data_IF_777161330107
#
_entry.id   IF_777161330107
#
_cell.length_a   1.000
_cell.length_b   1.000
_cell.length_c   1.000
_cell.angle_alpha   90.00
_cell.angle_beta   90.00
_cell.angle_gamma   90.00
#
_symmetry.space_group_name_H-M   'P 1'
#
loop_
_entity.id
_entity.type
_entity.pdbx_description
1 polymer ?
#
# COMPACT_ATOMS: atom_id res chain seq x y z
N UNK A 1 38.12 61.44 -46.42
CA UNK A 1 39.47 60.30 -46.78
C UNK A 1 39.69 59.21 -46.47
N UNK A 2 39.29 57.85 -46.96
CA UNK A 2 39.74 56.70 -46.96
C UNK A 2 39.12 56.18 -45.38
N UNK A 3 37.86 54.95 -45.40
CA UNK A 3 37.78 53.61 -45.88
C UNK A 3 38.59 52.74 -44.93
N UNK A 4 38.22 51.84 -44.17
CA UNK A 4 37.12 50.43 -44.76
C UNK A 4 37.71 49.63 -43.58
N UNK A 5 37.06 48.81 -43.11
CA UNK A 5 36.64 47.62 -43.36
C UNK A 5 35.93 46.63 -42.12
N UNK A 6 34.75 47.03 -42.62
CA UNK A 6 34.01 45.86 -41.68
C UNK A 6 34.39 44.13 -41.69
N UNK A 7 34.67 43.15 -40.66
CA UNK A 7 34.30 41.96 -40.64
C UNK A 7 33.22 41.80 -39.36
N UNK A 8 32.65 40.94 -39.57
CA UNK A 8 31.61 40.38 -38.80
C UNK A 8 32.09 39.00 -38.26
N UNK A 9 32.37 39.08 -36.86
CA UNK A 9 32.64 37.53 -36.34
C UNK A 9 31.63 37.02 -35.53
N UNK A 10 30.95 35.86 -36.36
CA UNK A 10 30.25 35.38 -35.87
C UNK A 10 30.25 35.11 -34.16
N UNK A 11 29.26 35.73 -33.57
CA UNK A 11 29.07 35.09 -32.24
C UNK A 11 28.33 33.91 -32.17
N UNK A 12 29.05 32.85 -31.69
CA UNK A 12 28.74 31.35 -31.00
C UNK A 12 27.34 31.96 -30.09
N UNK A 13 25.90 31.49 -30.49
CA UNK A 13 25.19 31.35 -29.38
C UNK A 13 25.68 30.64 -28.12
N UNK A 14 25.19 31.17 -26.88
CA UNK A 14 25.27 30.12 -25.76
C UNK A 14 25.16 28.72 -25.64
N UNK A 15 25.97 28.14 -25.92
CA UNK A 15 25.79 26.28 -25.52
C UNK A 15 25.01 26.23 -24.44
N UNK A 16 23.80 25.97 -24.28
CA UNK A 16 22.28 25.44 -23.39
C UNK A 16 23.02 24.83 -22.50
N UNK A 17 23.74 24.90 -21.62
CA UNK A 17 24.60 24.27 -20.37
C UNK A 17 23.28 23.73 -20.04
N UNK A 18 23.41 21.80 -19.62
CA UNK A 18 22.21 21.21 -19.12
C UNK A 18 22.12 21.80 -17.39
N UNK A 19 21.15 22.24 -17.71
CA UNK A 19 20.32 22.21 -15.76
C UNK A 19 20.67 20.88 -15.37
N UNK A 20 21.80 20.31 -14.99
CA UNK A 20 21.85 19.46 -13.85
C UNK A 20 21.14 19.41 -12.48
N UNK A 21 19.95 19.18 -12.41
CA UNK A 21 19.58 19.38 -11.43
C UNK A 21 19.97 18.61 -9.88
N UNK A 22 20.95 20.00 -9.61
CA UNK A 22 21.48 19.49 -8.22
C UNK A 22 20.97 18.50 -7.23
N UNK A 23 20.97 17.32 -7.06
CA UNK A 23 20.75 16.67 -5.94
C UNK A 23 20.09 17.44 -4.64
N UNK A 24 18.91 17.69 -4.49
CA UNK A 24 18.68 18.67 -2.85
C UNK A 24 19.50 18.05 -1.66
N UNK A 25 19.50 16.48 -1.71
CA UNK A 25 19.81 15.93 -0.40
C UNK A 25 21.63 15.09 -1.00
N UNK A 26 22.15 14.75 0.05
CA UNK A 26 23.51 14.20 -0.28
C UNK A 26 23.55 12.53 -0.33
N UNK A 27 22.10 11.98 0.56
CA UNK A 27 21.78 10.47 0.49
C UNK A 27 20.78 9.83 -0.77
N UNK A 28 21.38 9.01 -1.09
CA UNK A 28 20.42 8.21 -2.45
C UNK A 28 19.11 7.95 -2.00
N UNK A 29 18.63 7.82 -0.33
CA UNK A 29 17.45 7.54 0.29
C UNK A 29 16.69 8.66 0.10
N UNK A 30 16.97 10.28 0.74
CA UNK A 30 16.12 11.14 0.54
C UNK A 30 16.02 11.89 -0.21
N UNK A 31 16.91 11.35 -1.38
CA UNK A 31 16.65 12.15 -3.17
C UNK A 31 16.05 11.20 -3.81
N UNK A 32 15.39 9.77 -3.32
CA UNK A 32 14.96 8.94 -3.80
C UNK A 32 13.20 9.05 -3.20
N UNK A 33 12.99 9.40 -1.81
CA UNK A 33 12.06 9.23 -1.37
C UNK A 33 11.65 11.05 -2.16
N UNK A 34 12.38 12.45 -2.19
CA UNK A 34 11.90 13.63 -2.26
C UNK A 34 10.90 13.77 -3.88
N UNK A 35 12.27 12.89 -4.66
CA UNK A 35 11.61 12.92 -6.12
C UNK A 35 10.55 12.33 -6.71
N UNK A 36 10.14 10.80 -5.52
CA UNK A 36 8.96 10.41 -5.44
C UNK A 36 7.92 10.53 -5.09
N UNK A 37 7.77 11.65 -4.08
CA UNK A 37 6.46 12.62 -3.37
C UNK A 37 6.88 11.24 -1.97
N UNK A 38 7.43 11.25 -1.58
CA UNK A 38 7.03 10.34 -0.21
C UNK A 38 7.31 11.20 0.62
N UNK A 39 7.96 12.45 0.94
CA UNK A 39 8.57 13.13 1.92
C UNK A 39 6.65 13.95 2.46
N UNK A 40 6.35 14.00 3.60
CA UNK A 40 5.16 14.70 3.76
C UNK A 40 6.23 16.09 5.11
N UNK A 41 6.86 15.18 6.15
CA UNK A 41 6.98 15.60 7.33
C UNK A 41 8.44 14.93 7.84
N UNK A 42 9.83 15.28 8.27
CA UNK A 42 10.90 14.99 8.86
C UNK A 42 11.08 15.65 10.24
N UNK A 43 11.73 15.47 11.56
CA UNK A 43 12.12 16.25 12.33
C UNK A 43 13.26 16.82 12.28
N UNK A 44 14.42 16.21 11.50
CA UNK A 44 15.30 16.95 11.27
C UNK A 44 15.85 16.36 9.91
N UNK A 45 15.66 16.59 8.50
CA UNK A 45 16.14 16.15 7.23
C UNK A 45 17.81 16.12 6.77
N UNK A 46 18.26 17.08 7.24
CA UNK A 46 19.74 17.39 7.58
C UNK A 46 20.83 16.47 8.13
N UNK A 47 20.20 16.07 9.38
CA UNK A 47 20.80 15.13 10.42
C UNK A 47 20.49 14.00 10.11
N UNK A 48 19.43 13.12 9.14
CA UNK A 48 18.89 12.66 8.74
C UNK A 48 19.76 11.79 7.23
N UNK A 49 20.11 13.04 6.80
CA UNK A 49 20.47 12.83 5.52
C UNK A 49 21.88 12.47 5.38
N UNK A 50 22.90 12.82 6.34
CA UNK A 50 24.12 13.01 6.72
C UNK A 50 24.69 11.39 7.32
N UNK A 51 23.06 11.50 8.03
CA UNK A 51 23.23 9.38 8.59
C UNK A 51 23.02 8.75 7.18
N UNK A 52 21.98 8.73 6.21
CA UNK A 52 22.09 8.05 5.17
C UNK A 52 22.76 7.52 4.26
N UNK A 53 23.48 8.64 3.43
CA UNK A 53 24.65 9.07 2.94
C UNK A 53 26.02 8.07 3.26
N UNK A 54 25.69 7.86 4.74
CA UNK A 54 26.71 7.01 5.32
C UNK A 54 26.45 5.44 5.45
N UNK A 55 25.17 5.24 4.76
CA UNK A 55 24.05 3.74 4.82
C UNK A 55 24.22 3.65 6.53
N UNK A 56 24.11 4.33 7.36
CA UNK A 56 23.87 4.32 8.84
C UNK A 56 22.36 4.51 9.47
N UNK A 57 21.50 4.75 8.45
CA UNK A 57 20.45 4.91 8.62
C UNK A 57 19.75 3.42 9.47
N UNK A 58 18.96 3.27 10.32
CA UNK A 58 18.59 2.14 10.94
C UNK A 58 17.01 2.54 11.03
N UNK A 59 15.81 2.00 10.24
CA UNK A 59 14.61 2.63 10.04
C UNK A 59 13.71 1.83 10.28
N UNK A 60 12.66 2.03 11.02
CA UNK A 60 11.35 1.13 10.78
C UNK A 60 10.19 1.13 10.77
N UNK A 61 9.18 0.98 10.40
CA UNK A 61 7.71 1.45 10.26
C UNK A 61 7.12 -0.40 11.59
N UNK A 62 6.15 -0.11 12.65
CA UNK A 62 5.41 -0.90 12.85
C UNK A 62 4.25 -0.75 12.36
N UNK A 63 3.54 -1.82 12.60
CA UNK A 63 2.32 -2.67 11.72
C UNK A 63 1.68 -3.90 12.99
N UNK A 64 0.37 -3.22 13.44
CA UNK A 64 -0.50 -3.49 13.53
C UNK A 64 -1.02 -5.24 12.67
N UNK A 65 -1.19 -6.15 13.61
CA UNK A 65 -1.69 -7.13 12.92
C UNK A 65 -2.91 -7.95 12.93
N UNK A 66 -4.25 -6.17 12.39
CA UNK A 66 -5.39 -6.28 12.75
C UNK A 66 -5.85 -6.96 11.88
N UNK A 67 -5.70 -7.64 10.43
CA UNK A 67 -6.09 -8.13 9.49
C UNK A 67 -4.96 -9.19 8.75
N UNK A 68 -5.13 -10.44 7.96
CA UNK A 68 -4.52 -11.29 7.52
C UNK A 68 -3.37 -10.76 6.39
N UNK A 69 -3.60 -9.51 5.90
CA UNK A 69 -2.84 -9.21 4.66
C UNK A 69 -2.63 -7.46 4.98
N UNK A 70 -1.61 -6.72 4.03
CA UNK A 70 -1.89 -5.77 4.21
C UNK A 70 -2.65 -5.59 2.92
N UNK A 71 -3.17 -4.37 2.81
CA UNK A 71 -3.80 -3.66 1.77
C UNK A 71 -2.67 -2.58 0.71
N UNK A 72 -3.43 -1.88 -0.46
CA UNK A 72 -2.72 -0.93 -1.12
C UNK A 72 -2.36 0.33 -0.37
N UNK A 73 -3.49 0.56 0.80
CA UNK A 73 -2.90 1.36 1.47
C UNK A 73 -1.78 1.61 2.51
N UNK A 74 -1.33 0.38 2.65
CA UNK A 74 0.01 0.31 3.36
C UNK A 74 1.17 0.17 2.20
N UNK A 75 0.94 -0.07 1.34
CA UNK A 75 1.85 -0.48 0.33
C UNK A 75 3.13 0.86 0.60
N UNK A 76 2.20 2.10 0.01
CA UNK A 76 3.06 3.15 0.39
C UNK A 76 4.25 2.81 1.50
N UNK A 77 4.27 2.83 2.50
CA UNK A 77 5.08 2.75 3.79
C UNK A 77 6.10 1.73 3.68
N UNK A 78 5.25 0.91 3.50
CA UNK A 78 5.79 -1.02 2.43
C UNK A 78 7.24 -0.21 1.91
N UNK A 79 6.90 0.69 0.72
CA UNK A 79 7.70 1.00 -0.34
C UNK A 79 8.76 1.84 0.26
N UNK A 80 8.57 2.46 1.25
CA UNK A 80 9.48 3.39 2.29
C UNK A 80 10.71 2.62 2.26
N UNK A 81 10.18 1.57 3.15
CA UNK A 81 11.38 0.23 3.82
C UNK A 81 11.89 -0.51 2.74
N UNK A 82 11.60 -0.48 1.40
CA UNK A 82 12.12 -1.28 0.26
C UNK A 82 12.91 -0.06 0.22
N UNK A 83 12.66 1.46 -0.38
CA UNK A 83 14.27 2.21 -0.56
C UNK A 83 15.04 2.28 0.55
N UNK A 84 14.44 2.78 1.28
CA UNK A 84 15.64 2.27 2.62
C UNK A 84 16.38 1.23 2.51
N UNK A 85 16.15 0.37 2.07
CA UNK A 85 16.89 -1.11 1.58
C UNK A 85 17.93 -0.73 0.63
N UNK A 86 17.28 -0.52 -0.81
CA UNK A 86 17.44 -0.43 -2.00
C UNK A 86 18.92 0.72 -2.00
N UNK A 87 18.90 1.80 -1.36
CA UNK A 87 19.81 2.54 -0.93
C UNK A 87 20.98 2.30 0.13
N UNK A 88 21.11 1.13 0.85
CA UNK A 88 22.00 0.59 1.52
C UNK A 88 22.17 0.82 3.02
N UNK A 89 21.10 1.42 2.84
CA UNK A 89 20.45 1.47 4.65
C UNK A 89 19.73 0.51 5.02
N UNK A 90 19.18 0.37 6.37
CA UNK A 90 18.77 -0.82 7.07
C UNK A 90 17.44 -1.14 7.90
N UNK A 91 16.55 -1.38 6.79
CA UNK A 91 15.24 -1.80 7.35
C UNK A 91 14.85 -2.25 8.43
N UNK A 92 13.80 -2.16 9.33
CA UNK A 92 13.42 -3.26 10.23
C UNK A 92 11.32 -3.05 10.30
N UNK A 93 10.89 -4.08 9.92
CA UNK A 93 9.69 -4.15 9.92
C UNK A 93 9.54 -4.99 11.11
N UNK A 94 8.35 -4.22 11.93
CA UNK A 94 8.56 -4.00 13.67
C UNK A 94 7.03 -4.81 13.23
N UNK A 95 6.49 -6.31 13.71
CA UNK A 95 5.39 -6.67 14.00
C UNK A 95 4.73 -6.62 15.05
N UNK A 96 3.47 -5.71 15.36
CA UNK A 96 2.84 -5.54 16.18
C UNK A 96 2.31 -6.56 16.91
N UNK A 97 2.73 -7.65 17.46
CA UNK A 97 2.38 -8.62 18.14
C UNK A 97 1.61 -8.24 19.57
N UNK A 98 2.50 -7.60 20.01
CA UNK A 98 1.76 -6.67 21.36
C UNK A 98 1.01 -5.16 21.39
N UNK A 99 1.33 -4.69 20.27
CA UNK A 99 0.33 -3.19 20.13
C UNK A 99 -1.01 -3.61 19.66
N UNK A 100 -0.70 -4.91 18.76
CA UNK A 100 -2.51 -5.12 18.54
C UNK A 100 -3.51 -5.62 19.61
N UNK A 101 -2.92 -5.82 20.49
CA UNK A 101 -3.65 -6.44 21.88
C UNK A 101 -4.63 -4.70 22.66
N UNK A 102 -4.06 -3.88 21.97
CA UNK A 102 -4.36 -2.51 22.53
C UNK A 102 -5.20 -2.04 21.45
N UNK A 103 -4.85 -1.36 20.54
CA UNK A 103 -5.18 -1.29 19.11
C UNK A 103 -5.06 0.27 18.95
N UNK A 104 -4.15 0.64 17.58
CA UNK A 104 -3.97 2.29 17.73
C UNK A 104 -5.30 2.90 17.39
N UNK A 105 -5.61 4.13 18.14
CA UNK A 105 -6.61 4.62 18.10
C UNK A 105 -6.40 5.49 16.81
N UNK A 106 -5.56 6.13 16.23
CA UNK A 106 -4.77 7.19 15.18
C UNK A 106 -5.49 6.91 14.07
N UNK A 107 -6.37 7.94 13.35
CA UNK A 107 -7.15 7.69 11.90
C UNK A 107 -8.25 7.32 12.01
N UNK A 108 -9.09 6.76 13.44
CA UNK A 108 -10.43 5.89 13.27
C UNK A 108 -11.09 6.77 14.75
N UNK A 109 -12.22 6.90 14.33
CA UNK A 109 -13.56 7.08 15.11
C UNK A 109 -14.34 6.27 15.77
N UNK A 110 -13.68 4.69 15.74
CA UNK A 110 -14.30 3.89 16.53
C UNK A 110 -13.45 2.71 17.28
N UNK A 111 -13.11 2.50 18.45
CA UNK A 111 -12.85 1.15 18.93
C UNK A 111 -12.03 -0.13 18.69
N UNK A 112 -11.05 -0.11 18.30
CA UNK A 112 -10.79 -1.24 17.79
C UNK A 112 -11.30 -2.65 18.22
N UNK A 113 -11.39 -3.42 17.94
CA UNK A 113 -11.89 -5.15 18.11
C UNK A 113 -11.05 -5.69 18.65
N UNK A 114 -10.86 -6.12 19.96
CA UNK A 114 -9.77 -6.69 20.53
C UNK A 114 -10.22 -8.06 19.98
N UNK A 115 -8.59 -8.44 19.03
CA UNK A 115 -8.22 -9.98 18.58
C UNK A 115 -8.16 -10.64 19.42
N UNK A 116 -8.40 -12.10 19.48
CA UNK A 116 -7.58 -13.48 20.24
C UNK A 116 -5.99 -13.76 19.86
N UNK A 117 -5.09 -14.04 20.90
CA UNK A 117 -3.92 -13.57 20.06
C UNK A 117 -3.14 -14.59 19.26
N UNK A 118 -3.97 -16.01 19.23
CA UNK A 118 -4.26 -16.86 18.07
C UNK A 118 -3.92 -16.34 16.20
N UNK A 119 -5.46 -15.61 16.44
CA UNK A 119 -5.87 -14.48 15.39
C UNK A 119 -4.63 -13.82 15.21
N UNK A 120 -3.92 -13.37 16.38
CA UNK A 120 -2.69 -11.95 16.11
C UNK A 120 -1.43 -12.80 15.31
N UNK A 121 -1.36 -14.07 15.72
CA UNK A 121 -0.28 -14.48 15.40
C UNK A 121 -0.54 -15.16 14.06
N UNK A 122 -1.32 -15.51 13.20
CA UNK A 122 -2.05 -15.78 12.09
C UNK A 122 -2.06 -14.84 11.09
N UNK A 123 -2.24 -13.70 11.31
CA UNK A 123 -2.40 -12.45 10.72
C UNK A 123 -0.91 -12.10 10.46
N UNK A 124 0.04 -12.30 11.97
CA UNK A 124 1.74 -12.10 11.53
C UNK A 124 2.20 -12.92 10.42
N UNK A 125 1.80 -13.98 10.55
CA UNK A 125 2.84 -14.54 9.82
C UNK A 125 1.95 -14.58 7.93
N UNK A 126 1.10 -14.13 8.07
CA UNK A 126 0.58 -13.80 6.66
C UNK A 126 1.17 -12.83 6.17
N UNK A 127 1.41 -11.58 6.97
CA UNK A 127 1.62 -10.28 6.44
C UNK A 127 3.26 -10.39 6.09
N UNK A 128 3.72 -11.41 6.81
CA UNK A 128 5.00 -11.29 6.81
C UNK A 128 5.54 -11.43 5.11
N UNK A 129 4.51 -12.35 4.60
CA UNK A 129 4.61 -13.40 3.31
C UNK A 129 4.87 -11.68 2.12
N UNK A 130 4.00 -11.25 2.43
CA UNK A 130 4.28 -9.46 1.48
C UNK A 130 5.06 -8.74 1.58
N UNK A 131 5.59 -8.46 2.90
CA UNK A 131 6.86 -7.75 3.19
C UNK A 131 8.13 -8.59 2.70
N UNK A 132 8.24 -9.70 2.55
CA UNK A 132 9.44 -10.60 2.01
C UNK A 132 9.53 -10.94 0.64
N UNK A 133 8.44 -10.34 -0.50
CA UNK A 133 8.17 -9.80 -1.94
C UNK A 133 8.71 -8.46 -1.97
N UNK A 134 8.54 -7.34 -1.43
CA UNK A 134 9.33 -5.89 -1.62
C UNK A 134 10.68 -5.76 -0.43
N UNK A 135 11.08 -6.73 0.34
CA UNK A 135 12.40 -6.60 0.87
C UNK A 135 12.55 -7.61 0.93
N UNK A 136 14.40 -8.24 1.24
CA UNK A 136 15.49 -9.33 1.49
C UNK A 136 15.51 -9.23 2.80
N UNK A 137 14.80 -10.30 3.42
CA UNK A 137 15.33 -10.47 4.94
C UNK A 137 16.60 -11.72 5.17
N UNK A 138 17.37 -11.32 5.93
CA UNK A 138 18.72 -11.82 6.54
C UNK A 138 20.00 -10.89 7.17
N UNK A 139 21.13 -11.00 6.89
CA UNK A 139 22.27 -10.86 7.96
C UNK A 139 23.00 -9.73 7.77
N UNK A 140 22.79 -9.74 6.55
CA UNK A 140 23.98 -8.43 5.45
C UNK A 140 23.40 -7.21 6.13
N UNK A 141 24.30 -6.13 5.68
CA UNK A 141 24.50 -5.00 6.33
C UNK A 141 23.00 -4.64 5.95
N UNK A 142 22.77 -4.56 4.75
CA UNK A 142 21.27 -3.51 4.74
C UNK A 142 19.92 -4.68 4.64
N UNK A 143 20.23 -5.97 4.90
CA UNK A 143 19.11 -6.92 5.26
C UNK A 143 18.23 -6.17 5.82
N UNK A 144 16.67 -6.64 5.86
CA UNK A 144 15.58 -6.32 6.49
C UNK A 144 15.56 -6.93 7.88
N UNK A 145 15.14 -6.67 8.79
CA UNK A 145 14.93 -7.60 10.08
C UNK A 145 13.66 -7.18 9.97
N UNK A 146 12.85 -8.81 10.67
CA UNK A 146 11.73 -8.79 10.76
C UNK A 146 11.72 -8.93 12.75
N UNK A 147 10.76 -8.07 13.73
CA UNK A 147 10.71 -7.73 14.66
C UNK A 147 9.24 -8.08 15.42
N UNK A 148 8.95 -8.69 16.32
CA UNK A 148 7.60 -8.64 17.01
C UNK A 148 7.57 -7.85 18.29
N UNK A 149 6.89 -6.32 18.39
CA UNK A 149 6.97 -6.11 19.73
C UNK A 149 6.51 -6.44 20.78
N UNK A 150 5.51 -7.81 20.75
CA UNK A 150 5.28 -8.63 21.34
C UNK A 150 6.43 -9.26 22.64
N UNK A 151 7.33 -9.58 22.09
CA UNK A 151 8.50 -9.73 22.54
C UNK A 151 9.43 -9.36 24.33
N UNK A 152 9.11 -7.49 24.05
CA UNK A 152 9.06 -6.94 25.04
C UNK A 152 7.79 -6.18 26.11
N UNK A 153 6.96 -5.95 25.06
CA UNK A 153 5.82 -5.10 25.61
C UNK A 153 5.15 -6.26 26.54
N UNK A 154 4.94 -7.47 26.23
CA UNK A 154 4.36 -8.60 26.78
C UNK A 154 4.82 -8.76 28.46
N UNK A 155 6.15 -8.55 28.18
CA UNK A 155 6.92 -9.02 29.54
C UNK A 155 7.20 -7.50 30.86
N UNK A 156 6.34 -6.36 30.47
CA UNK A 156 6.52 -5.03 30.88
C UNK A 156 5.64 -5.26 32.38
N UNK A 157 6.36 -5.58 33.72
CA UNK A 157 5.76 -5.31 34.68
C UNK A 157 4.83 -3.81 34.46
N UNK A 158 3.55 -3.92 35.23
CA UNK A 158 2.78 -2.99 35.04
C UNK A 158 3.08 -1.04 36.44
N UNK A 159 3.88 -1.92 37.18
CA UNK A 159 4.06 -0.82 38.00
C UNK A 159 5.53 -0.17 37.78
N UNK A 160 6.49 -1.15 36.98
CA UNK A 160 7.21 -0.82 36.71
C UNK A 160 7.41 -0.21 35.65
N UNK A 161 6.77 0.01 34.30
CA UNK A 161 6.72 0.70 33.38
C UNK A 161 5.96 2.09 33.57
N UNK A 162 4.62 2.22 34.81
CA UNK A 162 4.64 3.35 34.96
C UNK A 162 6.08 4.41 35.67
N UNK A 163 6.49 3.42 36.71
CA UNK A 163 7.74 4.10 37.46
C UNK A 163 8.73 4.24 36.46
N UNK A 164 8.90 3.54 35.36
CA UNK A 164 10.15 3.83 34.19
C UNK A 164 10.05 4.62 33.28
N UNK A 165 8.88 4.49 32.74
CA UNK A 165 8.92 4.83 31.56
C UNK A 165 7.31 5.68 31.33
N UNK A 166 6.53 5.78 32.17
CA UNK A 166 5.05 6.03 32.29
C UNK A 166 5.62 8.04 33.10
N UNK A 167 6.44 8.03 33.84
CA UNK A 167 7.33 9.12 34.53
C UNK A 167 7.21 10.35 33.20
N UNK A 168 7.99 9.43 32.12
CA UNK A 168 8.62 10.54 31.56
C UNK A 168 7.27 11.33 30.22
N UNK A 169 5.92 11.03 30.48
CA UNK A 169 4.88 11.30 29.88
C UNK A 169 3.77 12.22 30.59
N UNK A 170 4.02 13.71 30.20
CA UNK A 170 2.53 14.46 30.29
C UNK A 170 1.30 14.15 30.05
N UNK A 171 -0.11 13.56 31.25
CA UNK A 171 -0.81 13.56 30.26
C UNK A 171 -1.84 14.76 29.48
N UNK A 172 -1.19 16.25 29.98
CA UNK A 172 -1.58 17.86 29.37
C UNK A 172 -1.24 17.76 28.23
N UNK A 173 0.16 16.64 27.78
CA UNK A 173 0.50 16.59 26.49
C UNK A 173 0.55 15.71 25.79
N UNK A 174 -0.33 14.36 26.00
CA UNK A 174 -0.78 13.53 25.73
C UNK A 174 -2.36 13.67 25.26
N UNK A 175 -2.77 14.75 25.55
CA UNK A 175 -4.53 14.90 24.99
C UNK A 175 -4.26 16.39 24.20
N UNK A 176 -2.92 16.61 23.58
CA UNK A 176 -2.97 17.18 22.81
C UNK A 176 -2.49 16.73 21.57
N UNK A 177 -2.30 15.40 21.63
CA UNK A 177 -2.43 14.75 20.45
C UNK A 177 -3.16 14.91 19.30
N UNK A 178 -3.24 14.89 18.31
CA UNK A 178 -4.57 14.71 16.85
C UNK A 178 -5.63 13.61 17.09
N UNK A 179 -4.80 12.50 17.32
CA UNK A 179 -5.40 11.45 17.05
C UNK A 179 -6.45 11.52 18.73
N UNK A 180 -5.81 12.19 19.54
CA UNK A 180 -6.64 11.79 21.45
C UNK A 180 -7.37 13.46 21.13
N UNK A 181 -7.57 14.67 20.49
CA UNK A 181 -7.65 15.75 20.62
C UNK A 181 -9.35 15.61 20.06
N UNK A 182 -8.64 15.03 18.56
CA UNK A 182 -9.59 15.13 17.56
C UNK A 182 -11.01 14.25 18.34
N UNK A 183 -10.94 13.01 19.14
CA UNK A 183 -12.21 12.37 19.48
C UNK A 183 -12.66 13.13 20.67
N UNK A 184 -11.87 13.68 21.56
CA UNK A 184 -12.08 14.39 22.77
C UNK A 184 -12.97 15.57 22.06
N UNK A 185 -12.65 16.10 21.42
CA UNK A 185 -13.48 17.39 20.66
C UNK A 185 -14.66 16.90 19.78
N UNK A 186 -15.07 15.69 19.74
CA UNK A 186 -15.90 15.28 19.40
C UNK A 186 -17.09 14.27 20.16
N UNK A 187 -16.61 14.67 21.31
CA UNK A 187 -17.14 13.49 22.57
C UNK A 187 -17.29 12.37 21.79
N UNK A 188 -16.19 11.57 21.29
CA UNK A 188 -15.95 10.31 21.65
C UNK A 188 -15.43 9.40 22.66
N UNK A 189 -15.82 8.85 22.95
CA UNK A 189 -15.17 7.81 24.03
C UNK A 189 -14.01 7.45 23.61
N UNK A 190 -13.02 7.44 24.31
CA UNK A 190 -11.32 7.01 24.29
C UNK A 190 -11.14 6.02 25.66
N UNK A 191 -11.11 4.37 25.03
CA UNK A 191 -10.50 3.78 26.36
C UNK A 191 -9.22 4.36 26.63
N UNK A 192 -8.85 3.82 28.48
CA UNK A 192 -7.88 3.57 28.90
C UNK A 192 -6.76 3.13 27.68
N UNK A 193 -7.25 1.90 27.25
CA UNK A 193 -6.32 0.91 26.71
C UNK A 193 -5.81 1.67 25.44
N UNK A 194 -6.57 2.69 24.84
CA UNK A 194 -6.58 3.08 23.40
C UNK A 194 -5.40 4.04 23.85
N UNK A 195 -5.86 5.11 24.72
CA UNK A 195 -5.00 6.24 25.26
C UNK A 195 -3.40 5.94 25.69
N UNK A 196 -3.08 4.50 26.09
CA UNK A 196 -1.96 4.19 26.56
C UNK A 196 -1.43 3.88 25.34
N UNK A 197 -1.79 3.29 23.94
CA UNK A 197 -0.88 3.15 23.03
C UNK A 197 -0.08 3.93 22.41
N UNK A 198 0.11 5.04 22.57
CA UNK A 198 1.35 6.00 22.20
C UNK A 198 2.20 6.08 23.31
N UNK A 199 2.40 5.22 24.43
CA UNK A 199 3.18 5.00 25.46
C UNK A 199 3.94 3.71 24.87
N UNK A 200 3.16 2.78 24.17
CA UNK A 200 3.68 1.68 23.78
C UNK A 200 4.93 1.57 22.65
N UNK A 201 3.78 2.44 21.38
CA UNK A 201 4.98 2.74 20.50
C UNK A 201 6.18 3.87 20.54
N UNK A 202 5.84 4.48 21.65
CA UNK A 202 7.35 5.63 22.15
C UNK A 202 8.21 4.27 22.56
N UNK A 203 7.69 3.62 23.22
CA UNK A 203 8.95 2.43 24.23
C UNK A 203 9.31 1.32 23.01
N UNK A 204 9.00 0.85 22.04
CA UNK A 204 9.16 0.69 21.25
C UNK A 204 10.32 1.11 20.51
N UNK A 205 9.88 2.06 20.35
CA UNK A 205 11.61 3.07 19.14
C UNK A 205 12.56 3.07 20.42
N UNK A 206 12.65 3.32 21.24
CA UNK A 206 13.55 3.03 22.83
C UNK A 206 14.15 1.92 22.89
N UNK A 207 13.21 0.63 22.67
CA UNK A 207 13.92 -0.53 22.73
C UNK A 207 14.70 -1.02 21.46
N UNK A 208 14.30 -0.15 20.02
CA UNK A 208 14.53 -0.70 18.93
C UNK A 208 16.25 0.14 19.28
N UNK A 209 15.82 1.33 19.65
CA UNK A 209 17.06 2.05 19.22
C UNK A 209 18.46 1.85 20.60
N UNK A 210 17.81 0.93 21.95
CA UNK A 210 19.03 0.37 22.50
C UNK A 210 19.44 -0.85 22.15
N UNK A 211 18.92 -1.88 21.21
CA UNK A 211 18.89 -3.42 20.97
C UNK A 211 19.26 -3.64 19.06
N UNK A 212 18.86 -2.35 18.55
CA UNK A 212 19.07 -2.86 16.96
C UNK A 212 19.63 -1.61 16.25
N UNK A 213 20.27 -0.58 17.38
CA UNK A 213 20.97 0.91 16.53
C UNK A 213 19.92 1.61 16.07
N UNK A 214 18.61 1.10 15.56
CA UNK A 214 17.70 2.07 15.10
C UNK A 214 17.33 3.51 15.41
N UNK A 215 17.89 4.40 14.45
CA UNK A 215 17.87 5.74 14.57
C UNK A 215 16.44 6.26 14.02
N UNK A 216 15.75 5.49 13.13
CA UNK A 216 14.65 6.48 11.88
C UNK A 216 13.41 5.73 12.76
N UNK A 217 12.07 6.58 12.82
CA UNK A 217 11.18 5.87 12.79
C UNK A 217 9.89 6.60 11.62
N UNK A 218 9.79 5.77 10.88
CA UNK A 218 8.84 6.00 9.70
C UNK A 218 7.38 5.67 9.64
N UNK A 219 6.77 6.43 9.05
CA UNK A 219 4.96 6.06 9.20
C UNK A 219 4.23 7.21 8.11
N UNK A 220 2.73 7.09 7.93
CA UNK A 220 2.32 7.82 7.02
C UNK A 220 1.78 9.09 7.95
N UNK A 221 1.46 10.34 7.46
CA UNK A 221 1.29 11.49 8.16
C UNK A 221 0.42 11.24 9.77
N UNK A 222 -0.84 10.72 9.71
CA UNK A 222 -1.36 10.39 10.68
C UNK A 222 -0.64 9.59 12.24
N UNK A 223 0.78 8.57 12.18
CA UNK A 223 1.30 8.35 13.13
C UNK A 223 2.29 9.48 13.52
N UNK A 224 2.30 11.07 12.83
CA UNK A 224 3.33 11.62 13.09
C UNK A 224 3.82 11.95 14.73
N UNK A 225 2.43 12.58 15.46
CA UNK A 225 1.90 12.71 16.98
C UNK A 225 2.64 11.53 17.62
N UNK A 226 2.49 10.23 17.23
CA UNK A 226 2.75 9.24 18.06
C UNK A 226 4.54 9.10 17.49
N UNK A 227 4.81 9.31 16.60
CA UNK A 227 6.52 9.07 16.38
C UNK A 227 7.19 9.89 16.99
N UNK A 228 7.22 11.08 16.76
CA UNK A 228 7.15 12.12 18.05
C UNK A 228 7.41 12.27 19.52
N UNK A 229 6.36 11.11 19.78
CA UNK A 229 6.75 11.31 21.42
C UNK A 229 7.66 10.10 21.35
N UNK A 230 8.05 9.02 20.77
CA UNK A 230 9.10 8.00 20.81
C UNK A 230 10.52 8.87 20.94
N UNK A 231 10.41 10.45 20.13
CA UNK A 231 11.95 11.00 19.87
C UNK A 231 11.67 11.35 21.56
N UNK A 232 10.66 12.01 21.62
CA UNK A 232 10.81 12.74 23.44
C UNK A 232 11.39 11.73 24.35
N UNK A 233 10.60 10.71 24.23
CA UNK A 233 10.91 9.63 25.61
C UNK A 233 12.33 9.21 25.17
N UNK A 234 12.52 8.82 23.94
CA UNK A 234 14.12 8.55 23.75
C UNK A 234 15.18 9.26 24.38
N UNK A 235 15.16 11.01 23.80
CA UNK A 235 15.92 11.68 24.44
C UNK A 235 16.19 11.41 26.21
N UNK A 236 14.74 11.61 26.73
CA UNK A 236 14.64 11.60 28.44
C UNK A 236 15.00 10.12 28.78
N UNK A 237 15.47 9.02 28.10
CA UNK A 237 15.50 8.04 28.19
C UNK A 237 17.19 7.63 28.10
N UNK A 238 17.66 8.69 27.37
CA UNK A 238 18.94 8.95 27.46
C UNK A 238 19.72 7.85 26.26
N UNK A 239 18.96 7.68 25.16
CA UNK A 239 19.13 7.09 23.57
C UNK A 239 19.83 7.97 22.70
N UNK A 240 20.68 7.67 21.74
CA UNK A 240 21.31 8.35 20.73
C UNK A 240 20.55 9.44 19.84
N UNK A 241 20.68 9.90 18.95
CA UNK A 241 19.84 10.73 18.40
C UNK A 241 19.21 9.79 17.50
N UNK A 242 17.57 10.51 17.63
CA UNK A 242 16.34 9.98 16.94
C UNK A 242 15.49 10.37 15.97
N UNK A 243 15.53 10.16 14.81
CA UNK A 243 14.79 10.90 13.65
C UNK A 243 12.89 10.37 13.47
N UNK A 244 12.55 11.15 12.87
CA UNK A 244 11.10 11.04 12.39
C UNK A 244 10.89 11.66 11.17
N UNK A 245 10.02 10.64 10.00
CA UNK A 245 10.16 11.11 8.66
C UNK A 245 8.48 10.33 8.41
N UNK A 246 7.81 11.32 7.71
CA UNK A 246 6.61 10.53 7.42
C UNK A 246 6.09 10.84 5.67
N UNK A 247 4.79 10.10 5.27
CA UNK A 247 4.41 10.22 3.84
C UNK A 247 3.19 10.47 3.92
N UNK A 248 2.98 11.58 3.03
CA UNK A 248 1.05 11.55 2.97
C UNK A 248 0.76 10.60 3.00
N UNK A 249 -0.82 10.69 3.43
CA UNK A 249 -2.07 9.78 3.68
C UNK A 249 -2.05 9.77 2.08
N UNK A 250 -2.32 8.24 1.91
CA UNK A 250 -2.82 8.10 0.29
C UNK A 250 -3.83 7.87 -0.06
N UNK A 251 -4.77 9.18 -0.80
CA UNK A 251 -5.97 9.79 -1.18
C UNK A 251 -6.07 9.08 -3.08
N UNK A 252 -7.20 8.95 -3.41
CA UNK A 252 -7.04 9.15 -4.67
C UNK A 252 -7.41 10.91 -5.54
N UNK A 253 -7.44 11.11 -6.56
CA UNK A 253 -7.81 12.55 -6.75
C UNK A 253 -9.13 12.79 -6.61
N UNK A 254 -10.14 12.30 -6.34
CA UNK A 254 -11.65 12.44 -6.05
C UNK A 254 -11.56 12.54 -4.12
N UNK A 255 -9.98 12.43 -3.79
CA UNK A 255 -10.37 12.45 -2.28
C UNK A 255 -11.23 11.03 -1.25
N UNK A 256 -11.20 9.91 -1.82
CA UNK A 256 -11.48 8.81 -1.78
C UNK A 256 -9.78 8.27 -1.06
N UNK A 257 -10.41 7.78 0.20
CA UNK A 257 -9.17 6.96 0.90
C UNK A 257 -8.73 5.68 -0.18
N UNK A 258 -7.67 5.40 -0.52
CA UNK A 258 -6.91 3.93 -1.16
C UNK A 258 -7.00 3.20 0.13
N UNK A 259 -7.04 1.60 -0.65
CA UNK A 259 -6.94 0.54 -0.24
C UNK A 259 -8.23 -0.19 0.23
N UNK A 260 -9.63 0.88 -0.36
CA UNK A 260 -10.93 -0.50 -0.60
C UNK A 260 -11.49 -0.07 -1.78
N UNK A 261 -12.22 -0.75 -2.24
CA UNK A 261 -12.66 -1.08 -3.84
C UNK A 261 -14.52 -0.88 -3.54
N UNK A 262 -15.05 -0.82 -4.16
CA UNK A 262 -16.68 -1.23 -4.07
C UNK A 262 -16.65 -2.72 -4.05
N UNK A 263 -15.52 -3.40 -4.01
CA UNK A 263 -15.55 -4.83 -4.00
C UNK A 263 -15.00 -5.22 -2.50
N UNK A 264 -14.26 -4.47 -1.53
CA UNK A 264 -13.76 -4.59 -0.37
C UNK A 264 -12.13 -3.73 -0.69
N UNK A 265 -11.54 -4.53 0.47
CA UNK A 265 -9.78 -4.08 0.65
C UNK A 265 -9.44 -4.44 -0.62
N UNK A 266 -8.05 -3.48 -0.89
CA UNK A 266 -7.26 -4.76 -2.30
C UNK A 266 -6.14 -4.98 -1.47
N UNK A 267 -6.30 -6.64 -1.18
CA UNK A 267 -5.38 -6.81 -0.49
C UNK A 267 -3.58 -7.13 -1.27
N UNK A 268 -2.96 -7.42 -0.42
CA UNK A 268 -1.42 -7.22 -1.19
C UNK A 268 -1.17 -8.93 -1.20
N UNK A 269 -1.57 -9.83 -0.48
CA UNK A 269 -1.58 -11.26 -0.65
C UNK A 269 -2.29 -12.29 -1.72
N UNK A 270 -1.59 -12.95 -2.52
CA UNK A 270 -2.48 -13.85 -3.55
C UNK A 270 -3.54 -14.26 -3.07
N UNK A 271 -3.27 -15.17 -2.46
CA UNK A 271 -4.81 -16.05 -1.38
C UNK A 271 -5.42 -15.61 -1.15
N UNK A 272 -5.74 -13.86 -1.29
CA UNK A 272 -6.69 -12.95 -0.94
C UNK A 272 -7.31 -11.84 -1.87
N UNK A 273 -6.43 -11.78 -3.17
CA UNK A 273 -6.57 -11.22 -4.42
C UNK A 273 -5.83 -11.59 -5.19
N UNK A 274 -6.06 -12.19 -6.53
CA UNK A 274 -5.63 -12.81 -7.40
C UNK A 274 -4.35 -11.69 -8.09
N UNK A 275 -3.39 -12.21 -8.78
CA UNK A 275 -2.58 -11.31 -9.73
C UNK A 275 -3.64 -9.97 -10.86
N UNK A 276 -4.70 -11.17 -11.30
CA UNK A 276 -5.42 -10.34 -12.33
C UNK A 276 -6.23 -9.28 -11.71
N UNK A 277 -6.87 -9.56 -10.40
CA UNK A 277 -7.63 -8.33 -9.98
C UNK A 277 -7.04 -7.25 -9.02
N UNK A 278 -5.67 -7.59 -8.48
CA UNK A 278 -4.68 -6.78 -8.31
C UNK A 278 -4.21 -5.79 -9.62
N UNK A 279 -4.10 -6.21 -10.69
CA UNK A 279 -3.37 -6.01 -11.98
C UNK A 279 -4.79 -5.05 -12.45
N UNK A 280 -5.86 -5.45 -12.85
CA UNK A 280 -7.23 -4.54 -12.97
C UNK A 280 -7.33 -3.05 -12.23
N UNK A 281 -7.21 -3.46 -10.89
CA UNK A 281 -7.00 -2.17 -9.87
C UNK A 281 -6.23 -1.32 -9.90
N UNK A 282 -4.78 -1.40 -10.24
CA UNK A 282 -4.43 -0.58 -10.88
C UNK A 282 -3.81 -0.16 -12.20
N UNK A 283 -4.92 -0.84 -13.44
CA UNK A 283 -5.29 -0.18 -14.46
C UNK A 283 -6.85 0.57 -14.25
N UNK A 284 -7.21 0.66 -13.68
CA UNK A 284 -8.32 1.55 -13.56
C UNK A 284 -8.24 2.54 -12.70
N UNK A 285 -6.94 3.43 -12.55
CA UNK A 285 -6.53 4.42 -12.06
C UNK A 285 -7.31 5.18 -12.64
N UNK A 286 -7.41 6.60 -11.97
CA UNK A 286 -7.91 7.86 -12.68
C UNK A 286 -6.79 8.53 -12.61
N UNK A 287 -7.17 9.30 -14.43
CA UNK A 287 -6.02 9.66 -15.49
C UNK A 287 -5.15 10.89 -14.23
N UNK A 288 -5.34 11.52 -13.38
CA UNK A 288 -4.76 12.29 -12.46
C UNK A 288 -3.80 11.70 -11.78
N UNK A 289 -4.08 10.37 -11.14
CA UNK A 289 -3.17 10.01 -10.25
C UNK A 289 -2.37 9.20 -11.08
N UNK A 290 -2.22 8.70 -12.10
CA UNK A 290 -1.42 7.83 -12.74
C UNK A 290 0.21 8.25 -12.52
N UNK A 291 0.60 9.67 -12.89
CA UNK A 291 2.16 10.32 -12.89
C UNK A 291 2.49 9.69 -11.25
N UNK A 292 1.46 10.06 -10.09
CA UNK A 292 1.87 10.27 -8.91
C UNK A 292 1.83 8.84 -8.17
N UNK A 293 0.84 7.43 -8.83
CA UNK A 293 1.17 6.23 -8.63
C UNK A 293 2.33 5.86 -8.86
N UNK A 294 2.49 5.81 -10.42
CA UNK A 294 4.21 5.31 -10.81
C UNK A 294 5.04 5.68 -10.01
N UNK A 295 5.24 6.66 -9.82
CA UNK A 295 6.66 7.43 -8.43
C UNK A 295 6.28 6.26 -7.19
N UNK A 296 5.06 6.45 -6.73
CA UNK A 296 4.54 5.67 -5.21
C UNK A 296 4.91 4.28 -5.43
N UNK A 297 4.41 3.39 -6.24
CA UNK A 297 4.49 2.15 -6.36
C UNK A 297 5.09 1.11 -7.14
N UNK A 298 5.85 1.97 -8.01
CA UNK A 298 7.47 1.08 -8.89
C UNK A 298 8.51 1.60 -9.04
N UNK A 299 9.65 0.79 -8.99
CA UNK A 299 10.77 1.14 -8.90
C UNK A 299 11.18 1.41 -10.13
N UNK A 300 10.78 1.83 -11.61
CA UNK A 300 10.96 2.39 -13.29
C UNK A 300 11.75 3.58 -12.42
N UNK A 301 12.45 4.54 -13.23
CA UNK A 301 13.34 5.29 -13.02
C UNK A 301 12.89 6.41 -13.28
N UNK A 302 12.92 7.80 -12.73
CA UNK A 302 12.96 9.19 -12.92
C UNK A 302 12.38 9.24 -14.44
N UNK A 303 13.10 8.92 -15.03
CA UNK A 303 13.34 9.34 -16.73
C UNK A 303 12.12 8.62 -17.39
N UNK A 304 11.90 7.41 -16.98
CA UNK A 304 11.02 6.75 -17.62
C UNK A 304 9.17 7.25 -17.25
N UNK A 305 9.29 7.33 -15.61
CA UNK A 305 8.15 8.00 -15.51
C UNK A 305 7.70 9.31 -15.94
N UNK A 306 9.00 10.13 -16.14
CA UNK A 306 8.67 11.21 -17.09
C UNK A 306 7.95 11.23 -18.37
N UNK A 307 8.17 10.27 -18.80
CA UNK A 307 7.99 9.88 -20.62
C UNK A 307 6.17 9.26 -20.21
N UNK A 308 6.01 8.91 -19.51
CA UNK A 308 4.78 8.14 -19.07
C UNK A 308 3.97 8.92 -18.43
N UNK A 309 4.28 10.16 -18.02
CA UNK A 309 3.33 11.13 -17.39
C UNK A 309 3.24 12.20 -18.36
N UNK A 310 3.82 12.20 -19.40
CA UNK A 310 3.37 12.95 -20.17
C UNK A 310 2.59 12.92 -21.33
N UNK A 311 2.32 11.21 -21.22
CA UNK A 311 1.01 10.67 -22.05
C UNK A 311 -0.37 11.31 -21.95
N UNK A 312 -0.73 11.72 -23.17
CA UNK A 312 -2.51 12.21 -22.84
C UNK A 312 -3.51 11.97 -23.66
N UNK A 313 -4.81 11.95 -23.09
CA UNK A 313 -6.08 11.51 -23.78
C UNK A 313 -6.14 9.74 -23.91
N UNK A 314 -6.00 9.30 -25.23
CA UNK A 314 -6.18 7.92 -24.95
C UNK A 314 -4.68 6.57 -24.69
N UNK A 315 -3.55 7.95 -24.78
CA UNK A 315 -2.37 7.18 -24.54
C UNK A 315 -1.73 7.27 -22.96
N UNK A 316 -2.63 8.02 -22.47
CA UNK A 316 -2.55 7.39 -20.99
C UNK A 316 -2.74 6.00 -20.50
N UNK A 317 -3.47 5.49 -21.37
CA UNK A 317 -3.86 3.97 -20.94
C UNK A 317 -2.95 3.12 -20.99
N UNK A 318 -1.60 3.65 -22.05
CA UNK A 318 -0.63 2.80 -21.79
C UNK A 318 0.75 2.86 -20.74
N UNK A 319 0.57 3.87 -20.28
CA UNK A 319 0.81 4.17 -18.80
C UNK A 319 0.33 3.62 -17.93
N UNK A 320 -0.77 3.52 -17.99
CA UNK A 320 -1.93 2.57 -16.83
C UNK A 320 -1.73 0.91 -16.77
N UNK A 321 -1.20 0.58 -17.97
CA UNK A 321 -0.73 -0.98 -18.38
C UNK A 321 0.54 -1.15 -17.60
N UNK A 322 1.53 -0.01 -17.83
CA UNK A 322 2.85 0.21 -17.17
C UNK A 322 2.49 0.15 -15.79
N UNK A 323 1.70 0.84 -15.18
CA UNK A 323 1.60 1.29 -13.37
C UNK A 323 1.11 -0.23 -13.30
N UNK A 324 -0.10 -0.86 -13.90
CA UNK A 324 -0.41 -1.89 -13.44
C UNK A 324 0.07 -3.15 -13.66
N UNK A 325 0.98 -3.09 -14.58
CA UNK A 325 2.28 -4.32 -14.81
C UNK A 325 3.23 -4.11 -13.80
N UNK A 326 3.44 -3.09 -13.49
CA UNK A 326 4.92 -2.80 -12.49
C UNK A 326 4.57 -2.95 -11.31
N UNK A 327 3.54 -2.68 -10.62
CA UNK A 327 2.83 -2.69 -9.17
C UNK A 327 2.47 -4.40 -8.64
N UNK A 328 2.09 -4.78 -9.78
CA UNK A 328 1.52 -6.35 -9.67
C UNK A 328 3.14 -7.20 -9.65
N UNK A 329 3.68 -7.00 -10.38
CA UNK A 329 4.45 -7.20 -10.49
C UNK A 329 5.79 -7.48 -8.95
N UNK A 330 5.48 -6.35 -8.70
CA UNK A 330 6.46 -5.98 -6.92
C UNK A 330 5.95 -7.19 -6.33
N UNK A 331 4.67 -7.39 -6.06
CA UNK A 331 3.99 -8.24 -5.21
C UNK A 331 3.92 -10.09 -5.81
N UNK A 332 3.37 -10.09 -7.00
CA UNK A 332 2.86 -11.37 -7.88
C UNK A 332 3.91 -11.87 -8.48
N UNK A 333 4.66 -11.46 -8.68
CA UNK A 333 5.64 -11.68 -9.83
C UNK A 333 6.15 -11.37 -11.03
N UNK A 334 6.83 -10.80 -11.76
CA UNK A 334 6.86 -10.66 -13.37
C UNK A 334 6.08 -11.13 -14.39
N UNK A 335 5.99 -12.49 -13.92
CA UNK A 335 5.45 -13.62 -14.90
C UNK A 335 4.29 -13.88 -14.78
N UNK A 336 3.32 -13.38 -13.56
CA UNK A 336 1.79 -13.43 -13.39
C UNK A 336 1.18 -12.01 -13.62
N UNK A 337 2.70 -11.10 -13.52
CA UNK A 337 1.94 -9.68 -14.08
C UNK A 337 1.45 -9.64 -15.46
N UNK A 338 2.61 -9.90 -16.66
CA UNK A 338 2.52 -9.96 -17.91
C UNK A 338 1.18 -10.80 -18.24
N UNK A 339 0.91 -12.19 -17.45
CA UNK A 339 0.30 -12.91 -17.55
C UNK A 339 -1.36 -12.40 -17.09
N UNK A 340 -1.54 -11.25 -16.27
CA UNK A 340 -2.78 -10.81 -16.25
C UNK A 340 -2.76 -9.66 -17.30
N UNK A 341 -1.57 -8.79 -17.33
CA UNK A 341 -1.84 -8.01 -18.44
C UNK A 341 -2.10 -8.57 -20.28
N UNK A 342 -2.08 -10.00 -20.38
CA UNK A 342 -1.98 -10.63 -21.90
C UNK A 342 -3.82 -10.91 -21.23
N UNK A 343 -4.28 -11.45 -20.34
CA UNK A 343 -5.28 -11.92 -20.39
C UNK A 343 -6.51 -10.67 -20.33
N UNK A 344 -6.01 -9.06 -19.87
CA UNK A 344 -6.81 -8.20 -19.95
C UNK A 344 -6.75 -7.78 -21.78
N UNK A 345 -6.07 -7.98 -22.00
CA UNK A 345 -5.70 -7.75 -23.39
C UNK A 345 -6.81 -8.20 -24.04
N UNK A 346 -6.52 -9.56 -23.94
CA UNK A 346 -7.26 -10.81 -25.06
C UNK A 346 -8.78 -10.68 -24.30
N UNK A 347 -9.36 -10.34 -23.25
CA UNK A 347 -10.65 -10.01 -22.59
C UNK A 347 -11.53 -8.86 -23.65
N UNK A 348 -10.25 -7.89 -23.85
CA UNK A 348 -10.51 -6.18 -24.22
C UNK A 348 -11.13 -6.50 -25.82
N UNK A 349 -9.76 -7.08 -26.40
CA UNK A 349 -9.73 -6.78 -27.93
C UNK A 349 -10.42 -8.09 -28.72
N UNK A 350 -10.83 -9.02 -27.85
CA UNK A 350 -11.49 -10.58 -28.64
C UNK A 350 -12.43 -10.92 -28.39
N UNK A 351 -12.95 -10.32 -27.06
CA UNK A 351 -14.37 -10.65 -26.68
C UNK A 351 -14.61 -12.04 -26.00
N UNK A 352 -13.37 -12.81 -26.01
CA UNK A 352 -12.91 -14.18 -25.77
C UNK A 352 -12.90 -14.67 -24.04
N UNK A 353 -13.10 -15.58 -23.93
CA UNK A 353 -13.17 -16.29 -22.39
C UNK A 353 -11.79 -16.22 -22.49
N UNK A 354 -10.87 -15.42 -22.22
CA UNK A 354 -9.22 -15.27 -22.03
C UNK A 354 -9.24 -16.18 -20.64
N UNK A 355 -7.81 -17.24 -20.96
CA UNK A 355 -7.44 -18.66 -20.03
C UNK A 355 -6.54 -17.66 -18.36
N UNK A 356 -6.62 -16.58 -18.26
CA UNK A 356 -6.31 -15.78 -17.53
C UNK A 356 -7.02 -15.83 -16.10
N UNK A 357 -8.60 -15.28 -16.46
CA UNK A 357 -9.12 -14.87 -15.76
C UNK A 357 -10.04 -15.76 -14.46
N UNK A 358 -10.04 -14.95 -12.98
CA UNK A 358 -10.89 -15.92 -12.27
C UNK A 358 -12.02 -16.85 -12.28
N UNK A 359 -11.13 -18.03 -11.91
CA UNK A 359 -11.67 -19.06 -12.49
C UNK A 359 -12.85 -19.70 -11.35
N UNK A 360 -13.93 -20.24 -11.12
CA UNK A 360 -14.86 -20.71 -10.20
C UNK A 360 -15.39 -21.70 -10.80
N UNK A 361 -14.94 -23.38 -10.29
CA UNK A 361 -15.21 -24.45 -10.33
C UNK A 361 -17.08 -24.44 -9.87
N UNK A 362 -17.80 -25.55 -11.01
CA UNK A 362 -19.04 -25.85 -10.32
C UNK A 362 -19.14 -27.13 -11.28
N UNK A 363 -20.07 -28.28 -10.52
CA UNK A 363 -20.29 -29.41 -11.21
C UNK A 363 -21.30 -29.46 -12.36
N UNK A 364 -20.94 -30.16 -13.25
CA UNK A 364 -21.60 -30.17 -14.29
C UNK A 364 -22.77 -30.71 -14.23
N UNK A 365 -23.39 -31.44 -13.76
CA UNK A 365 -24.92 -32.37 -12.59
C UNK A 365 -25.60 -30.74 -12.71
N UNK A 366 -25.25 -29.93 -11.80
CA UNK A 366 -25.86 -28.63 -11.27
C UNK A 366 -25.82 -27.97 -12.75
N UNK A 367 -25.53 -28.18 -14.08
CA UNK A 367 -25.65 -26.90 -15.28
C UNK A 367 -26.69 -28.01 -15.71
N UNK A 368 -26.54 -28.96 -15.66
CA UNK A 368 -27.63 -29.93 -16.27
C UNK A 368 -28.94 -29.60 -15.69
N UNK A 369 -29.36 -29.69 -14.28
CA UNK A 369 -30.10 -28.90 -13.85
C UNK A 369 -30.78 -27.98 -13.67
N UNK A 370 -29.78 -26.78 -14.51
CA UNK A 370 -29.66 -25.42 -14.69
C UNK A 370 -29.68 -24.46 -13.28
N UNK A 371 -28.72 -23.75 -13.41
CA UNK A 371 -28.25 -22.96 -12.02
C UNK A 371 -28.75 -21.62 -12.12
N UNK A 372 -29.36 -21.44 -11.52
CA UNK A 372 -30.07 -19.98 -11.42
C UNK A 372 -29.02 -18.67 -11.62
N UNK A 373 -29.67 -17.46 -12.39
CA UNK A 373 -28.13 -16.57 -12.87
C UNK A 373 -27.98 -15.73 -11.63
N UNK A 374 -28.50 -15.47 -10.55
CA UNK A 374 -28.77 -14.50 -9.46
C UNK A 374 -27.47 -15.58 -8.75
N UNK A 375 -27.80 -16.78 -8.64
CA UNK A 375 -26.85 -17.48 -7.51
C UNK A 375 -25.17 -17.91 -8.27
N UNK A 376 -25.30 -18.16 -9.08
CA UNK A 376 -24.22 -17.56 -10.11
C UNK A 376 -23.22 -16.66 -10.42
N UNK A 377 -23.51 -15.59 -10.19
CA UNK A 377 -23.41 -14.13 -10.07
C UNK A 377 -22.71 -13.97 -8.71
N UNK A 378 -23.28 -14.48 -7.52
CA UNK A 378 -23.48 -14.47 -6.18
C UNK A 378 -21.67 -15.44 -5.38
N UNK A 379 -22.08 -16.65 -6.43
CA UNK A 379 -20.80 -17.71 -6.02
C UNK A 379 -19.79 -17.45 -6.52
N UNK A 380 -19.73 -16.38 -7.95
CA UNK A 380 -18.47 -16.22 -8.66
C UNK A 380 -18.13 -15.07 -8.12
N UNK A 381 -18.29 -14.46 -6.78
CA UNK A 381 -18.17 -13.24 -6.12
C UNK A 381 -18.00 -12.15 -6.51
N UNK A 382 -18.51 -12.23 -8.24
CA UNK A 382 -19.18 -10.64 -8.33
C UNK A 382 -19.94 -9.40 -7.94
N UNK A 383 -21.41 -10.26 -7.58
CA UNK A 383 -22.15 -9.41 -6.23
C UNK A 383 -22.28 -10.08 -4.92
N UNK A 384 -22.57 -9.52 -3.85
CA UNK A 384 -22.62 -10.20 -2.17
C UNK A 384 -24.01 -10.59 -2.07
N UNK A 385 -25.22 -10.27 -2.72
CA UNK A 385 -26.39 -10.86 -2.86
C UNK A 385 -26.91 -11.08 -3.64
N UNK A 386 -28.25 -12.10 -4.05
CA UNK A 386 -29.21 -11.96 -5.09
C UNK A 386 -29.97 -11.03 -5.35
N UNK A 387 -30.42 -9.99 -4.06
CA UNK A 387 -30.54 -8.52 -4.08
C UNK A 387 -29.74 -7.45 -5.16
N UNK A 388 -28.43 -8.13 -4.51
CA UNK A 388 -27.26 -7.00 -5.20
C UNK A 388 -27.38 -7.56 -7.21
N UNK A 389 -27.59 -8.27 -6.94
CA UNK A 389 -27.78 -9.18 -8.32
C UNK A 389 -28.49 -8.90 -9.28
N UNK A 390 -30.15 -8.67 -8.76
CA UNK A 390 -31.26 -7.90 -9.26
C UNK A 390 -31.28 -6.37 -9.45
N UNK A 391 -30.28 -5.61 -8.84
CA UNK A 391 -30.02 -3.94 -9.04
C UNK A 391 -29.33 -4.01 -10.06
N UNK A 392 -28.30 -5.25 -10.70
CA UNK A 392 -27.41 -4.59 -11.41
C UNK A 392 -28.00 -5.63 -12.93
N UNK A 393 -28.57 -6.25 -12.74
CA UNK A 393 -29.61 -7.27 -13.79
C UNK A 393 -30.56 -5.54 -14.29
N UNK A 394 -31.25 -4.95 -13.22
CA UNK A 394 -32.00 -3.64 -13.72
C UNK A 394 -31.15 -2.71 -14.21
N UNK A 395 -29.94 -2.47 -14.08
CA UNK A 395 -28.80 -1.28 -14.39
C UNK A 395 -28.19 -1.97 -15.56
N UNK A 396 -28.55 -3.04 -16.57
CA UNK A 396 -27.83 -3.52 -17.54
C UNK A 396 -26.30 -4.15 -17.18
N UNK A 397 -25.95 -4.38 -15.35
CA UNK A 397 -24.98 -4.66 -15.64
C UNK A 397 -24.26 -5.85 -15.41
N UNK A 398 -25.04 -6.73 -15.77
CA UNK A 398 -24.69 -8.53 -15.71
C UNK A 398 -24.54 -8.86 -17.10
N UNK A 399 -23.53 -9.84 -17.32
CA UNK A 399 -23.66 -10.53 -18.39
C UNK A 399 -23.07 -12.06 -18.41
N UNK A 400 -23.79 -12.60 -19.56
CA UNK A 400 -23.48 -14.29 -19.70
C UNK A 400 -22.94 -14.18 -21.23
N UNK A 401 -21.64 -14.75 -21.23
CA UNK A 401 -21.01 -14.83 -22.06
C UNK A 401 -21.28 -13.39 -23.24
N UNK A 402 -20.84 -12.47 -22.58
CA UNK A 402 -20.97 -11.23 -23.19
C UNK A 402 -22.48 -10.60 -23.41
N UNK A 403 -23.09 -11.62 -23.28
CA UNK A 403 -24.56 -10.79 -23.54
C UNK A 403 -25.39 -10.29 -22.13
N UNK A 404 -25.85 -9.43 -22.10
CA UNK A 404 -26.66 -8.57 -20.94
C UNK A 404 -27.84 -9.66 -20.41
N UNK A 405 -27.73 -9.95 -19.28
CA UNK A 405 -28.97 -10.70 -18.76
C UNK A 405 -30.03 -9.70 -18.32
N UNK A 406 -31.26 -10.12 -18.84
CA UNK A 406 -32.47 -9.15 -18.58
C UNK A 406 -33.78 -9.83 -17.82
N UNK A 407 -33.28 -10.84 -17.71
CA UNK A 407 -34.16 -12.35 -16.59
C UNK A 407 -33.60 -12.65 -15.47
N UNK A 408 -33.88 -12.29 -14.62
CA UNK A 408 -33.77 -12.97 -13.14
C UNK A 408 -34.18 -14.35 -13.11
N UNK A 409 -35.10 -14.44 -13.33
CA UNK A 409 -35.22 -16.10 -13.09
C UNK A 409 -34.43 -16.70 -14.33
N UNK A 410 -33.46 -16.51 -14.76
CA UNK A 410 -32.91 -17.13 -15.77
C UNK A 410 -31.79 -18.20 -15.69
N UNK A 411 -31.75 -19.15 -16.08
CA UNK A 411 -31.04 -20.72 -15.53
C UNK A 411 -29.75 -20.62 -16.46
N UNK A 412 -28.33 -20.45 -15.85
CA UNK A 412 -27.57 -21.23 -16.86
C UNK A 412 -27.25 -22.77 -16.70
N UNK A 413 -26.87 -23.19 -18.14
CA UNK A 413 -27.14 -24.42 -18.44
C UNK A 413 -26.03 -24.92 -19.33
N UNK A 414 -25.37 -26.51 -19.46
CA UNK A 414 -24.66 -27.07 -19.92
C UNK A 414 -24.82 -26.02 -21.84
N UNK A 415 -25.35 -25.93 -21.97
CA UNK A 415 -25.97 -25.08 -23.50
C UNK A 415 -25.03 -23.79 -23.18
N UNK A 416 -24.67 -23.13 -22.29
CA UNK A 416 -24.17 -22.00 -22.06
C UNK A 416 -22.89 -21.87 -21.79
N UNK A 417 -21.90 -22.81 -22.19
CA UNK A 417 -20.86 -23.36 -22.09
C UNK A 417 -20.24 -23.25 -23.15
N UNK A 418 -19.14 -22.29 -23.60
CA UNK A 418 -18.11 -22.13 -24.44
C UNK A 418 -16.42 -21.91 -24.40
N UNK A 419 -16.25 -22.73 -24.95
CA UNK A 419 -14.70 -23.32 -24.69
C UNK A 419 -14.29 -24.05 -24.09
N UNK A 420 -15.79 -24.93 -22.85
CA UNK A 420 -15.17 -25.28 -21.84
C UNK A 420 -15.72 -24.31 -20.49
N UNK A 421 -16.24 -23.41 -20.48
CA UNK A 421 -16.46 -22.34 -19.21
C UNK A 421 -17.65 -21.16 -20.05
N UNK A 422 -17.95 -20.29 -18.73
CA UNK A 422 -19.29 -19.75 -18.93
C UNK A 422 -18.85 -18.62 -18.54
N UNK A 423 -18.26 -17.19 -19.21
CA UNK A 423 -18.05 -16.58 -18.54
C UNK A 423 -19.36 -15.01 -18.00
N UNK A 424 -19.03 -15.10 -17.17
CA UNK A 424 -19.46 -13.81 -16.30
C UNK A 424 -19.54 -12.92 -15.85
N UNK A 425 -19.85 -11.64 -16.30
CA UNK A 425 -19.12 -10.16 -16.41
C UNK A 425 -20.67 -9.34 -15.28
N UNK A 426 -20.04 -8.81 -14.52
CA UNK A 426 -20.10 -7.08 -14.36
C UNK A 426 -19.98 -5.96 -14.85
N UNK A 427 -20.58 -5.31 -15.47
CA UNK A 427 -20.27 -3.93 -16.49
C UNK A 427 -18.97 -4.68 -17.31
N UNK A 428 -18.15 -3.58 -17.69
CA UNK A 428 -17.21 -4.12 -18.73
C UNK A 428 -15.87 -4.30 -17.74
N UNK A 429 -15.73 -4.69 -16.88
CA UNK A 429 -14.12 -4.37 -15.84
C UNK A 429 -13.98 -5.98 -15.34
N UNK A 430 -14.85 -6.35 -15.12
CA UNK A 430 -15.12 -7.59 -13.80
C UNK A 430 -15.85 -9.08 -14.78
N UNK A 431 -14.69 -10.10 -14.32
CA UNK A 431 -15.26 -11.21 -14.62
C UNK A 431 -14.56 -12.32 -14.38
N UNK A 432 -15.37 -13.51 -14.65
CA UNK A 432 -14.89 -14.65 -13.75
C UNK A 432 -15.34 -15.78 -14.66
N UNK A 433 -14.63 -16.97 -15.04
CA UNK A 433 -15.32 -18.05 -15.43
C UNK A 433 -15.80 -19.09 -14.66
N UNK A 434 -17.16 -19.33 -15.15
CA UNK A 434 -17.51 -21.01 -14.56
C UNK A 434 -16.81 -21.86 -15.27
N UNK A 435 -16.08 -23.03 -14.62
CA UNK A 435 -15.96 -24.30 -15.42
C UNK A 435 -16.43 -25.13 -14.67
N UNK A 436 -17.19 -25.92 -15.63
CA UNK A 436 -17.83 -27.31 -15.15
C UNK A 436 -16.59 -28.05 -14.88
N UNK A 437 -17.05 -29.08 -14.30
CA UNK A 437 -16.11 -30.28 -13.64
C UNK A 437 -17.24 -31.61 -13.42
#
# INVERSE_FOLDING_TARGET
MFRSLCNPSRGRGPTQTALTDMAKFKSDFLNTLDERGFIHQGSDLGGLDALAAKGAAVGYIGFDCTAPSFHVGNMIVLMMLSWLQRTGNKPIVLMGGGTTRVGDPSGKDEARKILPVEQIDANKASMQRACAKLMTFGSGRSDALMLDNAEWLTRLNYIEMLRDIGRHFSVNRMLTLDSVKSRLERDQEMSFIEFNYQVLQAYDFVVLARTRGCNLQMGASDQWGNIVTGIDLGRRMGTHQLYALTTPLLTTSSGAKMGKSVAGAVWLNEDMLGAYDFWQYWRNTEDADVARFLKLFTTLPMAEIGKLAALQGAEINDAKKVLATEATALLHGRQKAQEAARTAQETFEQGAAAQGLPTVEIAASELATGVGVLAAFVRAGLVKSNGEARRQIAGGGLRVNDVAVNDEAARLTAGDVVDGVIKLSLGKKRHVLLKPM
#
